data_IF_080486478008
#
_entry.id   IF_080486478008
#
_cell.length_a   1.000
_cell.length_b   1.000
_cell.length_c   1.000
_cell.angle_alpha   90.00
_cell.angle_beta   90.00
_cell.angle_gamma   90.00
#
_symmetry.space_group_name_H-M   'P 1'
#
loop_
_entity.id
_entity.type
_entity.pdbx_description
1 polymer ?
#
# COMPACT_ATOMS: atom_id res chain seq x y z
N UNK A 1 7.21 21.71 14.56
CA UNK A 1 6.32 21.20 15.42
C UNK A 1 5.31 20.76 14.73
N UNK A 2 4.42 19.21 15.17
CA UNK A 2 3.46 18.68 14.44
C UNK A 2 2.51 19.16 15.43
N UNK A 3 1.34 19.10 14.93
CA UNK A 3 -0.13 19.54 15.81
C UNK A 3 -0.71 18.02 15.50
N UNK A 4 -0.53 17.47 17.04
CA UNK A 4 -1.17 16.61 17.51
C UNK A 4 -2.63 16.40 17.73
N UNK A 5 -3.54 17.26 16.68
CA UNK A 5 -5.09 16.65 16.67
C UNK A 5 -5.27 16.60 15.33
N UNK A 6 -4.49 16.25 14.44
CA UNK A 6 -4.86 15.68 12.95
C UNK A 6 -4.80 14.63 12.85
N UNK A 7 -4.19 13.76 13.19
CA UNK A 7 -4.65 11.99 12.98
C UNK A 7 -5.70 11.40 13.36
N UNK A 8 -6.51 11.93 14.23
CA UNK A 8 -7.51 11.52 15.04
C UNK A 8 -8.77 11.86 13.98
N UNK A 9 -8.94 12.05 13.09
CA UNK A 9 -10.47 12.33 12.12
C UNK A 9 -10.11 11.17 10.93
N UNK A 10 -9.92 9.99 10.77
CA UNK A 10 -10.13 9.15 10.26
C UNK A 10 -11.17 7.81 10.74
N UNK A 11 -11.59 7.66 12.03
CA UNK A 11 -11.49 6.34 12.70
C UNK A 11 -13.15 6.22 12.85
N UNK A 12 -14.22 6.31 12.47
CA UNK A 12 -15.22 6.61 12.49
C UNK A 12 -16.94 5.38 11.94
N UNK A 13 -15.90 3.98 11.43
CA UNK A 13 -17.44 3.16 10.92
C UNK A 13 -17.52 2.38 12.24
N UNK A 14 -18.78 1.75 12.62
CA UNK A 14 -19.09 0.77 13.75
C UNK A 14 -18.74 -0.65 12.80
N UNK A 15 -18.37 -1.42 13.04
CA UNK A 15 -18.00 -2.87 12.79
C UNK A 15 -18.95 -3.77 13.75
N UNK A 16 -20.03 -4.46 13.02
CA UNK A 16 -21.37 -4.72 13.82
C UNK A 16 -20.76 -6.58 14.48
N UNK A 17 -20.62 -6.49 15.96
CA UNK A 17 -20.80 -7.77 16.43
C UNK A 17 -21.71 -9.14 15.82
N UNK A 18 -21.40 -9.81 14.76
CA UNK A 18 -22.04 -11.41 15.09
C UNK A 18 -21.10 -12.21 16.12
N UNK A 19 -21.55 -12.12 17.18
CA UNK A 19 -21.33 -13.23 18.26
C UNK A 19 -21.93 -14.73 17.70
N UNK A 20 -20.87 -15.70 18.00
CA UNK A 20 -21.06 -16.75 17.84
C UNK A 20 -21.88 -17.27 19.19
N UNK A 21 -22.62 -18.31 19.18
CA UNK A 21 -23.57 -19.05 20.50
C UNK A 21 -22.11 -19.90 20.89
N UNK A 22 -22.09 -19.94 22.41
CA UNK A 22 -21.46 -20.53 23.21
C UNK A 22 -22.52 -21.52 23.03
N UNK A 23 -22.06 -23.20 23.42
CA UNK A 23 -23.05 -24.37 24.33
C UNK A 23 -21.59 -25.06 24.75
N UNK A 24 -21.79 -25.60 26.08
CA UNK A 24 -20.61 -26.22 26.76
C UNK A 24 -21.30 -27.61 27.79
N UNK A 25 -20.48 -28.29 27.94
CA UNK A 25 -20.89 -29.73 28.97
C UNK A 25 -22.00 -30.99 27.92
N UNK A 26 -21.03 -32.33 28.14
CA UNK A 26 -21.82 -33.66 28.00
C UNK A 26 -21.51 -34.73 27.28
N UNK A 27 -20.64 -35.23 27.98
CA UNK A 27 -20.52 -36.73 27.38
C UNK A 27 -21.40 -37.30 27.36
N UNK A 28 -20.93 -38.33 26.66
CA UNK A 28 -21.96 -39.94 27.03
C UNK A 28 -20.87 -40.67 25.21
N UNK A 29 -20.73 -42.31 25.56
CA UNK A 29 -20.34 -42.84 24.87
C UNK A 29 -21.29 -43.97 23.94
N UNK A 30 -20.85 -44.68 22.68
CA UNK A 30 -21.10 -45.76 21.96
C UNK A 30 -22.41 -45.74 20.86
N UNK A 31 -22.32 -45.78 19.65
CA UNK A 31 -23.32 -46.19 18.93
C UNK A 31 -22.44 -46.90 17.54
N UNK A 32 -22.72 -47.83 17.29
CA UNK A 32 -22.47 -48.17 15.60
C UNK A 32 -23.36 -48.73 15.35
N UNK A 33 -23.63 -48.86 13.85
CA UNK A 33 -24.41 -49.26 12.83
C UNK A 33 -24.43 -48.13 11.88
N UNK A 34 -23.70 -49.32 10.52
CA UNK A 34 -23.99 -48.60 9.46
C UNK A 34 -25.17 -49.59 8.74
N UNK A 35 -25.34 -48.22 8.02
CA UNK A 35 -26.19 -48.33 6.53
C UNK A 35 -25.78 -47.56 5.28
N UNK A 36 -25.42 -48.11 4.24
CA UNK A 36 -25.45 -47.50 3.18
C UNK A 36 -27.56 -47.88 2.34
N UNK A 37 -27.34 -46.48 1.50
CA UNK A 37 -27.99 -47.21 0.31
C UNK A 37 -28.35 -45.88 -0.76
N UNK A 38 -28.04 -46.53 -2.35
CA UNK A 38 -27.58 -45.70 -3.44
C UNK A 38 -28.78 -44.97 -4.27
N UNK A 39 -27.86 -44.92 -5.25
CA UNK A 39 -28.86 -44.28 -6.58
C UNK A 39 -29.83 -43.09 -6.46
N UNK A 40 -30.06 -41.97 -7.71
CA UNK A 40 -31.07 -41.06 -7.74
C UNK A 40 -30.77 -40.23 -9.00
N UNK A 41 -29.95 -41.03 -10.19
CA UNK A 41 -30.10 -40.47 -11.33
C UNK A 41 -31.23 -40.31 -12.01
N UNK A 42 -31.56 -39.17 -13.23
CA UNK A 42 -32.29 -38.74 -13.49
C UNK A 42 -32.43 -37.32 -14.69
N UNK A 43 -31.29 -37.97 -15.71
CA UNK A 43 -31.30 -36.98 -17.04
C UNK A 43 -32.91 -36.92 -17.57
N UNK A 44 -33.03 -35.63 -18.40
CA UNK A 44 -34.11 -35.26 -18.59
C UNK A 44 -34.80 -33.85 -19.71
N UNK A 45 -33.93 -33.89 -20.95
CA UNK A 45 -34.17 -33.27 -22.19
C UNK A 45 -35.27 -33.24 -22.55
N UNK A 46 -35.74 -31.60 -23.27
CA UNK A 46 -36.20 -32.09 -24.50
C UNK A 46 -36.32 -30.40 -24.69
N UNK A 47 -36.19 -30.04 -26.23
CA UNK A 47 -36.03 -28.24 -26.60
C UNK A 47 -37.77 -28.03 -26.74
N UNK A 48 -38.25 -26.92 -27.07
CA UNK A 48 -37.45 -25.77 -28.02
C UNK A 48 -38.51 -24.41 -27.85
N UNK A 49 -38.51 -23.28 -28.40
CA UNK A 49 -37.66 -22.98 -29.43
C UNK A 49 -37.51 -21.53 -29.37
N UNK A 50 -36.66 -20.99 -30.29
CA UNK A 50 -37.69 -19.33 -31.35
C UNK A 50 -38.22 -17.89 -29.94
N UNK A 51 -38.04 -16.58 -30.13
CA UNK A 51 -37.26 -16.12 -31.50
C UNK A 51 -37.22 -14.62 -30.32
N UNK A 52 -35.77 -13.55 -30.72
CA UNK A 52 -35.54 -12.90 -32.02
C UNK A 52 -34.21 -12.22 -31.97
N UNK A 53 -33.42 -12.17 -32.86
CA UNK A 53 -32.15 -11.48 -32.80
C UNK A 53 -32.99 -10.07 -33.59
N UNK A 54 -31.90 -9.04 -32.74
CA UNK A 54 -31.70 -7.42 -33.14
C UNK A 54 -30.10 -7.58 -32.50
N UNK A 55 -29.06 -7.35 -33.71
CA UNK A 55 -28.25 -6.92 -33.70
C UNK A 55 -28.12 -5.59 -33.98
N UNK A 56 -27.56 -4.47 -33.27
CA UNK A 56 -27.47 -3.02 -33.38
C UNK A 56 -26.29 -2.44 -32.84
N UNK A 57 -25.45 -2.64 -33.99
CA UNK A 57 -23.89 -1.90 -34.05
C UNK A 57 -23.93 -0.23 -34.24
N UNK A 58 -23.72 0.15 -32.53
CA UNK A 58 -23.72 1.65 -32.73
C UNK A 58 -22.05 1.48 -32.55
N UNK A 59 -21.57 2.38 -33.68
CA UNK A 59 -20.11 2.85 -34.12
C UNK A 59 -18.81 3.71 -32.72
N UNK A 60 -17.82 3.53 -32.74
CA UNK A 60 -16.62 3.59 -32.25
C UNK A 60 -16.95 5.50 -32.19
N UNK A 61 -16.99 6.18 -30.97
CA UNK A 61 -16.62 7.39 -30.73
C UNK A 61 -15.23 7.66 -30.57
N UNK A 62 -14.40 7.38 -31.13
CA UNK A 62 -12.90 7.31 -30.73
C UNK A 62 -12.57 8.80 -30.63
N UNK A 63 -12.57 8.95 -29.06
CA UNK A 63 -12.74 10.60 -28.78
C UNK A 63 -10.60 10.80 -28.49
N UNK A 64 -10.43 11.04 -29.93
CA UNK A 64 -8.90 11.36 -29.92
C UNK A 64 -9.13 12.79 -29.45
N UNK A 65 -8.35 12.63 -27.35
CA UNK A 65 -7.73 13.75 -26.82
C UNK A 65 -6.73 14.43 -27.74
N UNK A 66 -6.97 14.94 -28.85
CA UNK A 66 -5.80 16.02 -29.53
C UNK A 66 -5.36 17.04 -28.17
N UNK A 67 -4.15 16.74 -27.33
CA UNK A 67 -3.38 17.26 -26.56
C UNK A 67 -3.10 18.43 -27.42
N UNK A 68 -3.68 19.78 -27.33
CA UNK A 68 -3.21 21.30 -28.20
C UNK A 68 -1.42 21.58 -27.63
N UNK A 69 -0.95 20.83 -26.65
CA UNK A 69 0.85 21.53 -26.38
C UNK A 69 1.62 21.17 -26.97
N UNK A 70 1.43 21.59 -28.19
CA UNK A 70 2.31 21.12 -29.62
C UNK A 70 3.57 22.59 -28.91
N UNK A 71 3.77 22.50 -28.13
CA UNK A 71 5.21 23.75 -27.87
C UNK A 71 6.31 23.23 -28.19
N UNK A 72 6.47 23.73 -29.37
CA UNK A 72 7.75 23.79 -30.51
C UNK A 72 8.91 24.16 -30.01
N UNK A 73 9.46 24.03 -28.52
CA UNK A 73 10.58 24.44 -28.15
C UNK A 73 11.99 24.66 -29.00
N UNK A 74 12.14 25.16 -29.85
CA UNK A 74 13.20 25.47 -30.65
C UNK A 74 14.64 26.15 -29.90
N UNK A 75 14.94 25.28 -28.99
CA UNK A 75 16.50 25.42 -28.38
C UNK A 75 17.18 24.80 -29.25
N UNK A 76 17.75 25.46 -29.83
CA UNK A 76 19.26 25.40 -31.02
C UNK A 76 20.64 25.23 -29.72
N UNK A 77 20.52 23.52 -29.29
CA UNK A 77 21.36 23.12 -29.13
C UNK A 77 21.85 21.80 -29.51
N UNK A 78 23.08 21.50 -29.99
CA UNK A 78 22.85 20.65 -31.48
C UNK A 78 23.32 19.06 -31.18
N UNK A 79 22.17 18.64 -29.89
CA UNK A 79 22.14 17.70 -29.58
C UNK A 79 20.92 16.93 -30.25
N UNK A 80 20.72 15.68 -30.41
CA UNK A 80 19.13 14.97 -31.24
C UNK A 80 18.12 15.04 -29.40
N UNK A 81 16.99 15.38 -30.72
CA UNK A 81 16.27 16.27 -29.70
C UNK A 81 15.92 14.83 -29.13
N UNK A 82 15.33 14.86 -27.69
CA UNK A 82 14.68 13.90 -26.82
C UNK A 82 13.37 13.30 -27.36
N UNK A 83 13.48 12.01 -28.18
CA UNK A 83 12.11 11.54 -28.55
C UNK A 83 11.53 10.67 -27.53
N UNK A 84 10.40 11.27 -27.36
CA UNK A 84 9.51 10.70 -25.81
C UNK A 84 9.11 8.94 -26.63
N UNK A 85 8.34 7.98 -25.94
CA UNK A 85 7.83 7.14 -26.53
C UNK A 85 6.46 6.74 -26.80
N UNK A 86 6.31 7.15 -27.83
CA UNK A 86 4.09 7.25 -28.65
C UNK A 86 3.99 5.82 -28.10
N UNK A 87 4.74 4.60 -28.05
CA UNK A 87 3.83 3.54 -27.53
C UNK A 87 2.33 3.48 -26.72
N UNK A 88 1.54 2.59 -27.48
CA UNK A 88 0.57 2.66 -26.42
C UNK A 88 1.00 2.14 -25.08
N UNK A 89 -0.18 2.33 -24.09
CA UNK A 89 -0.34 1.84 -22.72
C UNK A 89 0.11 0.20 -22.52
N UNK A 90 -0.83 -0.35 -23.14
CA UNK A 90 -0.92 -1.65 -23.35
C UNK A 90 0.97 -2.44 -23.91
N UNK A 91 1.47 -1.52 -24.76
CA UNK A 91 3.00 -2.11 -24.74
C UNK A 91 3.78 -2.29 -23.55
N UNK A 92 3.57 -1.50 -22.26
CA UNK A 92 4.30 -1.58 -21.42
C UNK A 92 3.84 -2.21 -20.17
N UNK A 93 4.97 -3.26 -19.58
CA UNK A 93 4.14 -4.04 -17.99
C UNK A 93 5.33 -3.43 -17.16
N UNK A 94 4.63 -2.97 -16.34
CA UNK A 94 4.77 -2.89 -14.58
C UNK A 94 5.62 -3.44 -14.00
N UNK A 95 6.98 -2.96 -14.32
CA UNK A 95 7.61 -3.90 -13.15
C UNK A 95 8.12 -3.63 -12.11
N UNK A 96 7.49 -2.76 -11.29
CA UNK A 96 7.41 -1.89 -10.16
C UNK A 96 6.28 -1.22 -9.67
N UNK A 97 6.04 -1.16 -7.98
CA UNK A 97 5.23 -0.76 -7.58
C UNK A 97 5.68 -0.33 -6.21
N UNK A 98 5.53 1.36 -6.32
CA UNK A 98 6.36 2.52 -5.54
C UNK A 98 5.43 3.63 -4.67
N UNK A 99 4.24 3.03 -4.18
CA UNK A 99 2.93 3.70 -3.81
C UNK A 99 3.75 4.64 -2.37
N UNK A 100 4.30 3.62 -1.51
CA UNK A 100 4.67 3.87 -0.08
C UNK A 100 6.76 3.32 -0.30
N UNK A 101 7.57 4.02 0.62
CA UNK A 101 9.23 3.93 0.82
C UNK A 101 9.07 2.68 1.79
N UNK A 102 9.64 1.91 1.35
CA UNK A 102 10.07 0.29 2.17
C UNK A 102 9.20 -0.87 2.16
N UNK A 103 8.13 -0.45 1.34
CA UNK A 103 7.17 -1.76 0.76
C UNK A 103 7.44 -2.61 0.41
N UNK A 104 7.45 -2.36 -0.92
CA UNK A 104 8.10 -3.24 -2.37
C UNK A 104 9.39 -3.23 -2.34
N UNK A 105 10.42 -2.53 -1.37
CA UNK A 105 11.59 -3.09 -1.05
C UNK A 105 11.90 -3.57 -0.43
N UNK A 106 11.62 -4.14 0.85
CA UNK A 106 11.98 -4.32 2.04
C UNK A 106 11.24 -5.37 2.65
N UNK A 107 9.82 -5.19 2.74
CA UNK A 107 8.61 -5.63 3.87
C UNK A 107 8.07 -7.11 2.60
N UNK A 108 7.86 -6.59 1.47
CA UNK A 108 7.35 -7.44 0.67
C UNK A 108 8.46 -8.37 -0.03
N UNK A 109 8.24 -9.83 -0.38
CA UNK A 109 8.71 -10.86 -0.32
C UNK A 109 8.60 -11.36 -1.71
N UNK A 110 7.34 -11.58 -2.10
CA UNK A 110 6.83 -11.99 -3.46
C UNK A 110 6.43 -10.78 -4.38
N UNK A 111 7.94 -10.38 -4.71
CA UNK A 111 7.76 -9.07 -5.62
C UNK A 111 7.09 -9.22 -6.88
N UNK A 112 7.42 -9.92 -7.91
CA UNK A 112 7.08 -10.49 -9.35
C UNK A 112 5.34 -10.34 -8.93
N UNK A 113 4.54 -10.93 -7.83
CA UNK A 113 3.29 -10.99 -7.96
C UNK A 113 2.36 -9.33 -7.35
N UNK A 114 3.81 -9.08 -6.35
CA UNK A 114 3.42 -7.60 -5.68
C UNK A 114 3.34 -6.60 -6.83
N UNK A 115 4.18 -6.44 -7.81
CA UNK A 115 4.40 -6.00 -8.41
C UNK A 115 3.46 -5.31 -9.71
N UNK A 116 3.26 -6.96 -10.03
CA UNK A 116 1.73 -7.36 -10.80
C UNK A 116 0.46 -7.38 -10.12
N UNK A 117 0.08 -6.83 -9.00
CA UNK A 117 -1.08 -6.53 -7.85
C UNK A 117 -1.63 -5.26 -8.57
N UNK A 118 -2.99 -4.68 -8.35
CA UNK A 118 -3.19 -3.35 -8.23
C UNK A 118 -3.42 -3.19 -6.60
N UNK A 119 -3.84 -1.81 -6.74
CA UNK A 119 -4.43 -1.31 -5.09
C UNK A 119 -5.61 -1.83 -4.52
N UNK A 120 -6.51 -2.63 -5.48
CA UNK A 120 -7.50 -2.90 -5.16
C UNK A 120 -7.33 -4.44 -3.98
N UNK A 121 -6.13 -4.83 -4.62
CA UNK A 121 -5.81 -6.39 -4.39
C UNK A 121 -4.85 -6.48 -3.23
N UNK A 122 -4.22 -4.95 -2.42
CA UNK A 122 -3.64 -4.93 -1.16
C UNK A 122 -4.97 -4.77 0.10
N UNK A 123 -6.19 -4.15 -0.67
CA UNK A 123 -7.51 -3.81 0.23
C UNK A 123 -8.12 -4.67 0.30
N UNK A 124 -8.01 -6.08 -0.61
CA UNK A 124 -8.41 -7.50 0.17
C UNK A 124 -7.64 -7.81 0.91
N UNK A 125 -6.18 -7.69 1.17
CA UNK A 125 -5.32 -7.95 2.25
C UNK A 125 -4.54 -9.04 1.98
N UNK A 126 -4.70 -9.24 0.30
CA UNK A 126 -3.68 -10.26 -0.33
C UNK A 126 -2.18 -10.65 0.08
N UNK A 127 -1.51 -9.82 0.43
CA UNK A 127 -0.18 -9.33 0.41
C UNK A 127 0.21 -9.19 2.38
N UNK A 128 -0.74 -9.01 3.30
CA UNK A 128 -1.04 -8.62 4.49
C UNK A 128 -0.25 -9.57 5.63
N UNK A 129 -0.21 -10.87 4.75
CA UNK A 129 0.11 -12.00 5.41
C UNK A 129 1.76 -12.05 5.34
N UNK A 130 2.49 -11.73 4.11
CA UNK A 130 4.03 -11.25 4.28
C UNK A 130 4.70 -9.94 4.73
N UNK A 131 3.30 -8.84 4.89
CA UNK A 131 3.34 -7.97 5.89
C UNK A 131 3.79 -7.78 7.38
N UNK A 132 2.86 -8.88 7.85
CA UNK A 132 2.87 -9.05 8.99
C UNK A 132 4.27 -10.42 9.57
N UNK A 133 4.60 -10.64 8.30
CA UNK A 133 5.81 -11.85 8.32
C UNK A 133 6.85 -11.10 8.72
N UNK A 134 6.79 -9.91 7.45
CA UNK A 134 8.31 -9.61 7.77
C UNK A 134 8.29 -8.58 9.00
N UNK A 135 7.08 -7.69 9.30
CA UNK A 135 7.32 -6.89 10.78
C UNK A 135 7.23 -7.37 11.85
N UNK A 136 7.04 -8.48 11.88
CA UNK A 136 7.12 -10.20 12.95
C UNK A 136 8.29 -9.94 13.25
N UNK A 137 9.36 -10.09 11.89
CA UNK A 137 10.42 -10.32 11.99
C UNK A 137 11.60 -9.42 11.96
N UNK A 138 11.02 -8.16 12.11
CA UNK A 138 12.28 -6.96 12.09
C UNK A 138 11.86 -6.67 14.16
N UNK A 139 10.70 -6.55 14.80
CA UNK A 139 10.23 -6.77 15.55
C UNK A 139 11.64 -7.18 17.06
N UNK A 140 11.12 -9.10 16.24
CA UNK A 140 12.23 -10.32 16.56
C UNK A 140 13.93 -10.31 16.73
N UNK A 141 14.05 -9.00 15.63
CA UNK A 141 15.58 -8.70 15.81
C UNK A 141 16.05 -7.38 16.38
N UNK A 142 14.97 -6.44 16.49
CA UNK A 142 15.53 -4.99 16.97
C UNK A 142 14.50 -4.57 18.53
N UNK A 143 13.41 -5.24 18.75
CA UNK A 143 13.08 -4.63 20.44
C UNK A 143 14.34 -4.83 21.15
N UNK A 144 15.23 -5.46 21.15
CA UNK A 144 16.00 -5.56 22.84
C UNK A 144 16.59 -3.99 22.80
N UNK A 145 17.46 -3.97 20.64
CA UNK A 145 18.16 -2.68 20.76
C UNK A 145 17.41 -1.61 20.97
N UNK A 146 15.68 -1.39 20.48
CA UNK A 146 15.21 -0.23 21.09
C UNK A 146 14.72 -0.61 22.56
N UNK A 147 14.71 -1.30 23.28
CA UNK A 147 14.67 -1.08 24.31
C UNK A 147 15.97 -0.93 25.51
N UNK A 148 17.14 -1.09 24.62
CA UNK A 148 18.50 -0.35 25.01
C UNK A 148 18.94 1.29 25.16
N UNK A 149 17.82 2.32 23.71
CA UNK A 149 17.63 3.11 23.79
C UNK A 149 16.40 4.08 24.26
N UNK A 150 15.97 5.47 24.13
CA UNK A 150 15.01 5.62 24.86
C UNK A 150 14.27 5.33 24.10
N UNK A 151 13.18 4.48 23.34
CA UNK A 151 12.62 4.07 22.64
C UNK A 151 11.23 3.15 23.31
N UNK A 152 10.39 2.87 23.07
CA UNK A 152 9.35 1.89 23.31
C UNK A 152 8.59 1.13 22.05
N UNK A 153 9.03 0.08 22.41
CA UNK A 153 8.42 -0.98 21.00
C UNK A 153 7.03 -1.09 20.87
N UNK A 154 5.79 -1.37 20.29
CA UNK A 154 4.60 -1.83 20.02
C UNK A 154 4.92 -3.57 20.25
N UNK A 155 3.34 -3.80 20.80
CA UNK A 155 3.54 -5.09 20.08
C UNK A 155 3.14 -5.20 18.49
N UNK A 156 3.86 -6.22 18.02
CA UNK A 156 3.89 -6.23 16.17
C UNK A 156 2.50 -6.44 15.47
N UNK A 157 1.12 -6.77 16.27
CA UNK A 157 0.38 -6.30 15.48
C UNK A 157 -0.69 -5.25 16.27
N UNK A 158 0.01 -4.22 16.62
CA UNK A 158 -0.49 -2.98 17.07
C UNK A 158 0.13 -1.95 16.40
N UNK A 159 0.97 -2.15 16.56
CA UNK A 159 1.82 -1.57 15.08
C UNK A 159 1.77 -1.70 13.38
N UNK A 160 0.91 -2.71 13.07
CA UNK A 160 0.79 -3.29 12.10
C UNK A 160 -1.11 -2.54 12.20
N UNK A 161 -1.23 -2.83 12.82
CA UNK A 161 -2.66 -1.93 12.82
C UNK A 161 -2.86 -0.38 12.76
N UNK A 162 -1.66 0.21 13.34
CA UNK A 162 -1.51 1.94 13.23
C UNK A 162 -0.65 1.71 11.78
N UNK A 163 -0.07 1.27 11.05
CA UNK A 163 0.81 1.18 9.84
C UNK A 163 0.04 1.40 8.74
N UNK A 164 -1.44 0.54 8.41
CA UNK A 164 -2.41 0.09 8.17
C UNK A 164 -2.98 1.24 7.17
N UNK A 165 -3.46 2.33 7.64
CA UNK A 165 -4.01 2.97 7.05
C UNK A 165 -3.25 4.13 5.69
N UNK A 166 -1.94 3.73 6.43
CA UNK A 166 -0.27 4.65 5.72
C UNK A 166 -0.31 3.62 4.56
N UNK A 167 0.23 2.32 5.10
CA UNK A 167 0.44 1.41 3.57
C UNK A 167 -0.04 0.52 2.75
N UNK A 168 -2.07 0.57 3.18
CA UNK A 168 -2.70 0.01 2.34
C UNK A 168 -3.42 1.47 1.69
N UNK A 169 -4.48 1.28 0.42
CA UNK A 169 -3.26 0.28 -0.34
C UNK A 169 -2.18 1.10 -0.45
N UNK A 170 -0.78 0.58 -1.79
CA UNK A 170 0.19 1.10 -1.58
C UNK A 170 0.26 2.25 -3.10
N UNK A 171 0.06 3.49 -2.62
CA UNK A 171 -0.53 4.37 -3.17
C UNK A 171 0.10 5.98 -3.12
N UNK A 172 0.39 6.58 -3.61
CA UNK A 172 0.93 8.09 -3.34
C UNK A 172 -0.69 8.77 -2.55
N UNK A 173 -0.30 9.55 -2.04
CA UNK A 173 -1.68 10.12 -1.12
C UNK A 173 -1.09 11.37 -1.06
N UNK A 174 -2.20 12.57 -1.91
CA UNK A 174 -2.18 14.00 -1.77
C UNK A 174 -2.76 14.59 -1.15
N UNK A 175 -2.77 15.63 -0.41
CA UNK A 175 -4.20 16.43 0.11
C UNK A 175 -3.40 17.76 -0.20
N UNK A 176 -3.81 18.30 -1.24
CA UNK A 176 -3.87 20.08 -1.22
C UNK A 176 -4.47 21.34 -0.58
N UNK A 177 -5.16 20.93 0.82
CA UNK A 177 -4.85 21.54 1.33
C UNK A 177 -4.27 21.32 2.68
N UNK A 178 -3.27 20.28 2.58
CA UNK A 178 -2.16 20.21 3.90
C UNK A 178 -0.91 20.51 3.56
N UNK A 179 0.01 20.30 4.28
CA UNK A 179 1.28 20.85 4.05
C UNK A 179 1.95 19.71 2.98
N UNK A 180 2.87 19.99 1.96
CA UNK A 180 3.97 18.99 1.60
C UNK A 180 4.75 18.83 2.48
N UNK A 181 4.70 17.26 2.84
CA UNK A 181 6.19 16.30 3.36
C UNK A 181 4.78 15.18 3.37
N UNK A 182 6.31 13.78 3.97
CA UNK A 182 5.89 13.22 3.91
C UNK A 182 4.30 12.61 5.21
N UNK A 183 3.35 11.97 5.60
CA UNK A 183 2.97 10.94 3.89
C UNK A 183 2.25 12.15 2.84
N UNK A 184 1.49 13.27 3.03
CA UNK A 184 1.68 13.96 1.84
C UNK A 184 2.51 14.55 1.01
N UNK A 185 2.83 13.19 -0.07
CA UNK A 185 3.74 13.31 -1.10
C UNK A 185 5.19 13.12 -0.37
N UNK A 186 6.21 13.36 -0.29
CA UNK A 186 7.18 13.98 0.13
C UNK A 186 8.65 15.47 -0.05
N UNK A 187 8.81 15.83 0.71
CA UNK A 187 10.15 16.69 0.80
C UNK A 187 11.84 16.24 0.79
N UNK A 188 12.32 16.45 0.27
CA UNK A 188 13.85 16.52 0.13
C UNK A 188 14.79 16.10 1.34
N UNK A 189 13.94 16.34 2.40
CA UNK A 189 14.73 16.27 3.86
C UNK A 189 13.91 15.03 4.67
N UNK A 190 12.77 14.85 4.06
CA UNK A 190 12.18 13.53 4.56
C UNK A 190 12.77 12.08 4.41
N UNK A 191 12.91 12.01 6.01
CA UNK A 191 13.45 10.47 6.47
C UNK A 191 12.29 9.49 6.07
N UNK A 192 12.63 9.44 5.60
CA UNK A 192 11.09 8.76 5.44
C UNK A 192 11.11 7.03 5.58
N UNK A 193 12.14 6.68 5.22
CA UNK A 193 12.29 5.02 5.95
C UNK A 193 12.67 4.85 7.61
N UNK A 194 13.52 6.04 7.97
CA UNK A 194 13.06 5.94 9.47
C UNK A 194 11.80 6.01 10.37
N UNK A 195 10.81 7.02 9.20
CA UNK A 195 9.53 7.71 9.99
C UNK A 195 8.85 6.09 9.33
N UNK A 196 8.73 5.68 8.26
CA UNK A 196 7.77 4.08 8.17
C UNK A 196 8.47 3.08 9.47
N UNK A 197 9.71 3.27 9.63
CA UNK A 197 10.33 1.95 10.58
C UNK A 197 10.25 2.59 12.01
N UNK A 198 9.63 3.94 12.22
CA UNK A 198 8.82 4.21 13.37
C UNK A 198 7.42 3.95 13.45
N UNK A 199 6.72 4.19 12.72
CA UNK A 199 5.21 4.25 12.77
C UNK A 199 4.97 2.13 12.81
N UNK A 200 6.35 1.41 12.13
CA UNK A 200 6.20 -0.29 12.37
C UNK A 200 6.48 -1.00 13.70
N UNK A 201 7.21 0.05 14.25
CA UNK A 201 7.95 -0.63 15.40
C UNK A 201 7.37 -0.08 16.79
N UNK A 202 7.47 1.14 16.99
CA UNK A 202 7.28 2.26 18.07
C UNK A 202 5.53 2.24 18.33
N UNK A 203 5.38 2.30 19.77
CA UNK A 203 4.41 2.90 20.43
C UNK A 203 3.97 4.29 20.16
N UNK A 204 3.52 4.93 19.38
CA UNK A 204 3.26 6.07 19.12
C UNK A 204 2.13 6.54 20.36
N UNK A 205 1.23 5.72 21.07
CA UNK A 205 0.62 6.40 22.13
C UNK A 205 1.84 6.86 23.46
N UNK A 206 3.05 6.55 23.52
CA UNK A 206 3.95 7.06 24.74
C UNK A 206 4.02 8.25 24.73
N UNK A 207 4.11 9.12 25.84
CA UNK A 207 4.40 10.44 25.73
C UNK A 207 5.68 10.78 25.62
N UNK A 208 5.87 11.34 24.54
CA UNK A 208 7.16 11.86 23.97
C UNK A 208 7.50 11.10 22.72
N UNK A 209 6.87 10.08 22.47
CA UNK A 209 7.62 9.18 21.01
C UNK A 209 6.20 9.32 19.98
N UNK A 210 6.60 9.68 18.67
CA UNK A 210 6.26 9.99 17.69
C UNK A 210 6.41 9.29 16.13
N UNK A 211 5.88 9.50 15.16
CA UNK A 211 6.91 9.37 13.98
C UNK A 211 8.07 9.56 13.63
N UNK A 212 8.26 11.03 14.18
CA UNK A 212 9.53 11.19 13.90
C UNK A 212 10.69 10.39 14.89
N UNK A 213 10.21 9.80 15.81
CA UNK A 213 11.24 9.55 16.67
C UNK A 213 12.68 8.73 16.29
N UNK A 214 12.26 7.96 15.67
CA UNK A 214 14.29 7.77 15.01
C UNK A 214 14.88 8.20 13.93
N UNK A 215 13.59 8.99 13.32
CA UNK A 215 14.63 10.07 12.55
C UNK A 215 15.27 11.58 13.12
N UNK A 216 14.90 11.32 14.56
CA UNK A 216 15.55 12.70 15.38
C UNK A 216 16.67 11.85 16.16
N UNK A 217 16.94 10.10 16.16
CA UNK A 217 17.95 9.65 16.69
C UNK A 217 19.76 9.80 15.26
N UNK A 218 20.97 9.90 16.15
CA UNK A 218 21.61 10.78 15.07
C UNK A 218 22.52 9.60 14.52
N UNK A 219 22.06 8.69 14.16
CA UNK A 219 22.13 7.24 13.18
C UNK A 219 22.29 8.10 11.72
N UNK A 220 21.71 8.44 11.21
CA UNK A 220 21.79 9.20 9.61
C UNK A 220 22.83 10.75 9.32
N UNK A 221 23.24 10.48 8.55
CA UNK A 221 23.61 11.87 8.22
C UNK A 221 22.60 13.30 8.49
N UNK A 222 23.02 14.43 9.49
CA UNK A 222 22.18 15.27 9.96
C UNK A 222 21.61 16.30 8.95
N UNK A 223 22.28 16.46 7.40
CA UNK A 223 22.07 17.23 6.52
C UNK A 223 22.89 16.75 5.03
N UNK A 224 22.27 17.31 4.02
CA UNK A 224 23.22 17.08 2.80
C UNK A 224 24.03 17.84 2.78
N UNK A 225 25.18 17.25 2.07
CA UNK A 225 26.73 17.93 1.60
C UNK A 225 26.88 19.33 1.05
N UNK A 226 25.28 19.62 0.17
CA UNK A 226 25.23 21.30 0.29
C UNK A 226 23.73 21.71 0.46
N UNK A 227 23.22 22.43 1.15
CA UNK A 227 22.25 23.08 1.13
C UNK A 227 20.82 22.99 -0.35
N UNK A 228 19.99 22.19 -0.37
CA UNK A 228 19.08 22.34 -1.28
C UNK A 228 18.30 23.81 -1.32
N UNK A 229 18.11 24.07 -3.00
CA UNK A 229 18.48 25.33 -3.64
C UNK A 229 16.36 25.43 -3.45
N UNK A 230 16.07 26.88 -2.99
CA UNK A 230 14.59 27.29 -3.18
C UNK A 230 13.81 27.00 -4.23
N UNK A 231 14.35 26.91 -5.14
CA UNK A 231 14.03 27.17 -7.00
C UNK A 231 14.55 26.02 -7.65
N UNK A 232 13.63 25.88 -8.58
CA UNK A 232 14.49 24.80 -9.56
C UNK A 232 15.41 24.80 -10.39
N UNK A 233 16.44 23.87 -10.53
CA UNK A 233 16.67 22.39 -9.89
C UNK A 233 16.32 22.53 -8.29
N UNK A 234 16.01 21.90 -7.46
CA UNK A 234 16.21 21.99 -6.11
C UNK A 234 17.60 21.11 -5.71
N UNK A 235 18.43 20.67 -6.21
CA UNK A 235 19.58 19.78 -6.34
C UNK A 235 20.31 20.95 -6.69
N UNK A 236 21.54 21.03 -5.32
CA UNK A 236 22.58 21.79 -5.56
C UNK A 236 23.71 20.74 -6.20
N UNK A 237 23.95 21.84 -7.51
CA UNK A 237 25.59 21.44 -8.46
C UNK A 237 26.25 20.25 -7.67
N UNK A 238 26.69 19.59 -8.71
CA UNK A 238 27.85 18.27 -8.19
C UNK A 238 29.52 18.74 -7.33
N UNK A 239 30.44 18.27 -7.18
CA UNK A 239 31.68 18.78 -6.52
C UNK A 239 32.78 18.53 -7.41
#
# INVERSE_FOLDING_TARGET
MIDKTKLALVLAAPLALFGCPSDDTGDDEIGDTETETETGDGDGDTTTDDTTETAETTETAETTETDPDTETDTTETGEDPFVFADDPPENYERVDRMGMPAIATAVIMSKDAYNMANPADDVNLDFVGEIAASVTGLHAALDDDLLGVPAVPCAPNDCLMQAGPLVIPDTLKIDLEGPAGFPNGRALPDQVIDITLAVVLLDLTVPGQDAATLANFPLNPPANDKEFLAEFPYLAEPH
#
